data_IF_749139247632
#
_entry.id   IF_749139247632
#
_cell.length_a   1.000
_cell.length_b   1.000
_cell.length_c   1.000
_cell.angle_alpha   90.00
_cell.angle_beta   90.00
_cell.angle_gamma   90.00
#
_symmetry.space_group_name_H-M   'P 1'
#
loop_
_entity.id
_entity.type
_entity.pdbx_description
1 polymer ?
#
# COMPACT_ATOMS: atom_id res chain seq x y z
N UNK A 1 -46.72 -2.00 13.70
CA UNK A 1 -45.30 -0.83 13.60
C UNK A 1 -44.30 -1.26 13.81
N UNK A 2 -42.70 -1.09 13.33
CA UNK A 2 -41.65 -1.56 13.28
C UNK A 2 -41.03 -1.24 14.14
N UNK A 3 -40.95 -2.29 15.05
CA UNK A 3 -40.06 -1.55 16.69
C UNK A 3 -38.97 -1.18 15.84
N UNK A 4 -38.24 0.21 16.85
CA UNK A 4 -36.73 0.80 16.61
C UNK A 4 -35.62 0.80 18.15
N UNK A 5 -34.62 -0.16 17.63
CA UNK A 5 -33.73 0.40 18.12
C UNK A 5 -32.30 0.91 17.71
N UNK A 6 -31.63 0.83 19.10
CA UNK A 6 -30.59 1.67 18.77
C UNK A 6 -29.26 0.81 19.25
N UNK A 7 -28.42 1.04 18.51
CA UNK A 7 -26.94 -0.01 18.99
C UNK A 7 -25.52 1.06 18.63
N UNK A 8 -24.44 0.18 19.16
CA UNK A 8 -23.74 1.16 19.49
C UNK A 8 -22.78 0.20 19.01
N UNK A 9 -21.71 0.43 17.66
CA UNK A 9 -20.22 -0.96 17.60
C UNK A 9 -19.21 0.02 18.17
N UNK A 10 -18.35 -0.52 18.38
CA UNK A 10 -17.25 0.01 19.52
C UNK A 10 -15.80 0.07 18.52
N UNK A 11 -14.46 0.30 19.33
CA UNK A 11 -13.52 0.43 18.43
C UNK A 11 -12.89 -0.91 18.56
N UNK A 12 -13.63 -2.14 19.54
CA UNK A 12 -13.14 -3.23 19.51
C UNK A 12 -14.47 -4.44 18.52
N UNK A 13 -15.41 -3.76 18.23
CA UNK A 13 -16.28 -4.53 16.92
C UNK A 13 -17.50 -5.19 17.83
N UNK A 14 -17.81 -4.90 19.31
CA UNK A 14 -18.37 -5.61 20.13
C UNK A 14 -20.42 -4.70 19.72
N UNK A 15 -20.73 -5.15 19.86
CA UNK A 15 -22.30 -4.65 19.53
C UNK A 15 -23.08 -4.18 20.56
N UNK A 16 -23.53 -3.27 20.99
CA UNK A 16 -24.02 -2.63 22.54
C UNK A 16 -25.40 -2.10 22.30
N UNK A 17 -26.36 -2.89 22.98
CA UNK A 17 -27.76 -2.07 22.83
C UNK A 17 -27.43 -1.41 24.66
N UNK A 18 -28.05 -0.40 24.33
CA UNK A 18 -27.93 0.40 26.01
C UNK A 18 -26.69 0.78 26.85
N UNK A 19 -25.52 0.91 26.57
CA UNK A 19 -24.38 0.39 27.13
C UNK A 19 -24.13 -0.97 27.60
N UNK A 20 -24.67 -2.00 27.11
CA UNK A 20 -24.91 -3.63 27.31
C UNK A 20 -24.56 -4.27 26.06
N UNK A 21 -23.14 -4.78 26.39
CA UNK A 21 -22.83 -6.05 25.00
C UNK A 21 -23.67 -7.24 24.71
N UNK A 22 -23.84 -7.35 23.82
CA UNK A 22 -24.32 -8.30 22.97
C UNK A 22 -23.29 -9.33 22.87
N UNK A 23 -23.63 -10.53 23.46
CA UNK A 23 -22.80 -11.89 23.11
C UNK A 23 -23.32 -13.18 22.46
N UNK A 24 -24.49 -12.91 22.13
CA UNK A 24 -25.58 -13.94 21.26
C UNK A 24 -24.82 -14.00 19.82
N UNK A 25 -23.42 -15.11 19.38
CA UNK A 25 -23.29 -14.65 18.41
C UNK A 25 -23.93 -15.21 17.14
N UNK A 26 -25.14 -15.98 17.29
CA UNK A 26 -26.29 -16.03 15.73
C UNK A 26 -27.06 -15.13 15.54
N UNK A 27 -26.95 -14.15 16.87
CA UNK A 27 -27.88 -12.83 16.44
C UNK A 27 -26.54 -12.03 15.75
N UNK A 28 -25.46 -12.09 16.79
CA UNK A 28 -24.48 -10.92 15.85
C UNK A 28 -24.03 -11.32 14.55
N UNK A 29 -23.81 -12.51 14.19
CA UNK A 29 -23.91 -12.76 12.23
C UNK A 29 -24.93 -12.40 11.96
N UNK A 30 -26.50 -12.61 12.45
CA UNK A 30 -27.22 -11.94 11.63
C UNK A 30 -27.93 -10.45 11.85
N UNK A 31 -27.37 -9.88 12.53
CA UNK A 31 -27.49 -8.20 12.63
C UNK A 31 -26.27 -7.94 11.69
N UNK A 32 -24.98 -8.23 12.10
CA UNK A 32 -24.05 -8.13 10.62
C UNK A 32 -24.41 -8.28 9.08
N UNK A 33 -25.28 -9.42 9.00
CA UNK A 33 -25.33 -9.90 7.48
C UNK A 33 -26.29 -8.77 6.99
N UNK A 34 -27.28 -8.30 8.09
CA UNK A 34 -28.27 -7.39 7.82
C UNK A 34 -27.67 -5.93 8.00
N UNK A 35 -26.40 -5.93 8.31
CA UNK A 35 -26.44 -4.27 8.57
C UNK A 35 -25.84 -3.32 6.82
N UNK A 36 -26.56 -2.43 6.88
CA UNK A 36 -26.65 -1.37 5.03
C UNK A 36 -26.30 0.05 5.69
N UNK A 37 -26.33 0.74 4.57
CA UNK A 37 -26.30 1.99 5.12
C UNK A 37 -27.75 2.46 5.34
N UNK A 38 -27.82 3.50 6.49
CA UNK A 38 -29.37 3.76 6.37
C UNK A 38 -30.19 5.09 5.62
N UNK A 39 -30.68 4.30 5.01
CA UNK A 39 -31.41 4.96 4.12
C UNK A 39 -32.82 5.43 4.61
N UNK A 40 -33.04 5.71 5.34
CA UNK A 40 -34.74 5.82 6.15
C UNK A 40 -34.73 7.49 6.29
N UNK A 41 -34.06 8.04 5.93
CA UNK A 41 -33.80 9.84 6.05
C UNK A 41 -34.02 10.06 7.76
N UNK A 42 -34.46 8.81 8.69
CA UNK A 42 -34.25 9.61 9.77
C UNK A 42 -32.70 8.85 10.61
N UNK A 43 -32.81 9.43 11.92
CA UNK A 43 -31.77 9.57 12.27
C UNK A 43 -30.47 8.94 12.07
N UNK A 44 -30.40 10.59 11.54
CA UNK A 44 -28.93 11.11 10.63
C UNK A 44 -27.75 10.58 11.28
N UNK A 45 -27.21 10.73 12.85
CA UNK A 45 -26.39 10.17 13.89
C UNK A 45 -26.48 8.87 13.44
N UNK A 46 -26.97 8.33 13.30
CA UNK A 46 -26.91 6.88 13.00
C UNK A 46 -26.57 6.19 11.42
N UNK A 47 -25.18 6.62 10.87
CA UNK A 47 -25.28 6.28 9.70
C UNK A 47 -25.32 4.68 8.92
N UNK A 48 -25.69 4.14 9.99
CA UNK A 48 -26.06 2.42 9.56
C UNK A 48 -27.13 1.78 9.80
N UNK A 49 -27.55 0.69 9.36
CA UNK A 49 -29.20 0.40 9.99
C UNK A 49 -29.11 -1.40 9.62
N UNK A 50 -29.07 -2.30 10.52
CA UNK A 50 -29.63 -3.23 10.55
C UNK A 50 -30.94 -3.84 10.54
N UNK A 51 -31.42 -4.54 9.69
CA UNK A 51 -32.92 -4.79 9.38
C UNK A 51 -33.34 -6.55 9.87
N UNK A 52 -33.42 -6.57 11.05
CA UNK A 52 -33.39 -7.74 11.65
C UNK A 52 -35.15 -8.07 11.74
N UNK A 53 -35.64 -9.18 11.00
CA UNK A 53 -37.43 -9.46 11.10
C UNK A 53 -38.19 -7.86 10.55
N UNK A 54 -38.92 -7.61 11.57
CA UNK A 54 -39.61 -6.71 11.75
C UNK A 54 -39.13 -5.58 13.15
N UNK A 55 -37.49 -5.63 13.44
CA UNK A 55 -37.03 -4.52 13.79
C UNK A 55 -36.36 -4.14 13.05
N UNK A 56 -35.99 -2.76 13.27
CA UNK A 56 -35.37 -1.85 12.94
C UNK A 56 -33.84 -1.07 13.57
N UNK A 57 -32.87 -1.74 13.62
CA UNK A 57 -31.73 -1.74 14.12
C UNK A 57 -31.28 -0.31 13.93
N UNK A 58 -31.34 0.58 14.52
CA UNK A 58 -30.03 1.97 14.03
C UNK A 58 -28.87 1.70 14.54
N UNK A 59 -27.61 1.52 14.13
CA UNK A 59 -26.07 1.88 14.24
C UNK A 59 -25.77 3.01 13.86
N UNK A 60 -24.69 3.68 15.14
CA UNK A 60 -24.09 4.14 15.33
C UNK A 60 -22.31 4.12 15.44
N UNK A 61 -21.51 3.79 14.78
CA UNK A 61 -19.84 3.50 14.78
C UNK A 61 -19.21 4.66 15.61
N UNK A 62 -18.03 3.64 16.46
CA UNK A 62 -17.01 4.79 17.11
C UNK A 62 -16.01 4.87 16.12
N UNK A 63 -15.46 3.85 15.43
CA UNK A 63 -14.76 4.09 14.03
C UNK A 63 -15.29 3.40 12.61
N UNK A 64 -15.34 2.03 12.58
CA UNK A 64 -15.71 1.35 11.96
C UNK A 64 -16.85 0.40 11.77
N UNK A 65 -17.70 -0.14 11.24
CA UNK A 65 -18.57 -1.03 11.52
C UNK A 65 -17.95 -2.55 11.67
N UNK A 66 -16.91 -2.99 10.77
CA UNK A 66 -16.23 -4.15 11.04
C UNK A 66 -15.38 -4.10 11.05
N UNK A 67 -14.87 -5.04 12.44
CA UNK A 67 -13.74 -5.42 13.28
C UNK A 67 -13.31 -7.05 13.22
N UNK A 68 -11.89 -6.82 12.65
CA UNK A 68 -11.54 -8.55 12.46
C UNK A 68 -10.85 -8.73 13.26
N UNK A 69 -11.24 -10.06 13.79
CA UNK A 69 -10.83 -10.66 15.22
C UNK A 69 -10.09 -11.54 15.18
N UNK A 70 -9.98 -12.18 13.93
CA UNK A 70 -8.70 -13.49 13.91
C UNK A 70 -8.67 -13.79 11.99
N UNK A 71 -7.27 -14.17 12.00
CA UNK A 71 -7.73 -14.62 10.16
C UNK A 71 -7.17 -16.43 10.32
N UNK A 72 -7.63 -16.94 9.62
CA UNK A 72 -7.69 -18.41 9.22
C UNK A 72 -8.04 -19.01 7.97
N UNK A 73 -7.38 -19.97 7.54
CA UNK A 73 -7.37 -20.45 5.98
C UNK A 73 -7.73 -19.30 5.20
N UNK A 74 -6.92 -18.31 5.53
CA UNK A 74 -6.85 -17.21 4.17
C UNK A 74 -8.35 -16.25 4.42
N UNK A 75 -8.97 -16.20 5.56
CA UNK A 75 -9.98 -15.47 5.79
C UNK A 75 -9.81 -14.47 6.70
N UNK A 76 -10.21 -13.32 6.51
CA UNK A 76 -10.13 -12.21 8.08
C UNK A 76 -11.86 -12.38 8.64
N UNK A 77 -12.35 -13.13 9.50
CA UNK A 77 -13.76 -13.43 10.70
C UNK A 77 -13.69 -11.47 11.22
N UNK A 78 -15.18 -11.56 10.94
CA UNK A 78 -15.45 -10.20 11.59
C UNK A 78 -17.35 -11.27 12.55
N UNK A 79 -17.07 -11.99 12.45
CA UNK A 79 -18.37 -12.84 13.15
C UNK A 79 -17.90 -14.17 13.40
N UNK A 80 -19.34 -15.55 14.03
CA UNK A 80 -19.21 -16.74 14.02
C UNK A 80 -18.96 -17.03 12.99
N UNK A 81 -19.94 -16.65 12.00
CA UNK A 81 -19.89 -17.65 10.48
C UNK A 81 -19.24 -16.49 9.29
N UNK A 82 -19.17 -15.40 9.86
CA UNK A 82 -19.05 -14.04 9.07
C UNK A 82 -17.00 -13.88 8.48
N UNK A 83 -16.56 -13.93 7.57
CA UNK A 83 -15.41 -13.48 6.78
C UNK A 83 -15.60 -12.78 5.40
N UNK A 84 -14.44 -12.42 5.50
CA UNK A 84 -13.81 -11.75 4.15
C UNK A 84 -12.41 -12.51 3.28
N UNK A 85 -12.23 -13.11 2.58
CA UNK A 85 -11.18 -13.39 1.81
C UNK A 85 -9.79 -12.41 1.95
N UNK A 86 -8.67 -13.20 2.70
CA UNK A 86 -7.25 -11.90 2.80
C UNK A 86 -6.92 -11.80 1.75
N UNK A 87 -6.48 -10.67 0.94
CA UNK A 87 -6.00 -9.91 0.18
C UNK A 87 -5.33 -8.49 0.93
N UNK A 88 -3.68 -8.70 -0.02
CA UNK A 88 -3.06 -7.96 0.53
C UNK A 88 -3.25 -6.50 -0.23
N UNK A 89 -3.64 -6.95 -1.35
CA UNK A 89 -4.13 -5.56 -2.63
C UNK A 89 -5.49 -4.54 -1.88
N UNK A 90 -6.37 -5.33 -0.87
CA UNK A 90 -7.34 -5.02 0.36
C UNK A 90 -7.14 -3.84 1.11
N UNK A 91 -5.77 -4.06 1.71
CA UNK A 91 -4.77 -3.94 2.94
C UNK A 91 -5.07 -2.18 2.98
N UNK A 92 -4.83 -2.20 3.81
CA UNK A 92 -4.74 -0.32 4.42
C UNK A 92 -4.20 0.22 5.64
N UNK A 93 -3.85 1.04 5.48
CA UNK A 93 -3.17 1.67 7.38
C UNK A 93 -3.74 3.10 7.41
N UNK A 94 -3.94 3.33 8.82
CA UNK A 94 -4.30 5.07 9.09
C UNK A 94 -2.76 5.83 9.19
N UNK A 95 -3.51 6.93 9.42
CA UNK A 95 -1.76 7.75 10.09
C UNK A 95 -1.36 7.46 11.32
N UNK A 96 -1.54 6.54 12.31
CA UNK A 96 -1.43 6.26 13.00
C UNK A 96 -0.58 5.00 13.29
N UNK A 97 -0.70 3.76 12.28
CA UNK A 97 -0.24 2.81 11.85
C UNK A 97 -1.11 1.79 12.24
N UNK A 98 -2.00 2.11 12.50
CA UNK A 98 -3.72 1.08 12.34
C UNK A 98 -3.61 0.38 10.99
N UNK A 99 -3.70 -1.10 11.19
CA UNK A 99 -4.01 -2.15 9.96
C UNK A 99 -5.62 -2.03 9.83
N UNK A 100 -6.25 -1.94 8.32
CA UNK A 100 -7.45 -1.96 7.63
C UNK A 100 -7.32 -2.77 6.95
N UNK A 101 -8.34 -3.79 6.21
CA UNK A 101 -8.65 -4.35 5.46
C UNK A 101 -10.23 -3.77 4.78
N UNK A 102 -10.09 -4.12 3.47
CA UNK A 102 -11.56 -4.24 2.66
C UNK A 102 -13.10 -5.23 3.51
N UNK A 103 -14.05 -4.14 3.52
CA UNK A 103 -15.15 -4.86 4.75
C UNK A 103 -16.32 -4.75 3.63
N UNK A 104 -17.07 -5.67 3.87
CA UNK A 104 -18.82 -5.66 3.09
C UNK A 104 -19.43 -4.10 3.14
N UNK A 105 -19.12 -3.77 4.55
CA UNK A 105 -19.80 -2.35 4.84
C UNK A 105 -18.90 -2.01 5.65
N UNK A 106 -18.84 -0.40 5.27
CA UNK A 106 -18.41 0.70 6.09
C UNK A 106 -17.09 1.55 5.03
N UNK A 107 -16.57 0.68 3.56
CA UNK A 107 -15.29 0.48 2.82
C UNK A 107 -14.52 -0.60 3.42
N UNK A 108 -13.97 -0.29 4.98
CA UNK A 108 -12.80 -0.75 6.02
C UNK A 108 -12.96 -1.29 6.67
N UNK A 109 -12.89 -2.42 7.24
CA UNK A 109 -12.81 -2.92 8.88
C UNK A 109 -11.51 -3.04 9.38
N UNK A 110 -11.32 -2.50 10.60
CA UNK A 110 -10.14 -2.93 11.45
C UNK A 110 -9.48 -4.04 11.74
N UNK A 111 -8.49 -4.33 11.66
CA UNK A 111 -7.58 -5.30 12.06
C UNK A 111 -6.96 -5.29 13.37
N UNK A 112 -7.82 -6.37 15.19
CA UNK A 112 -7.31 -6.08 16.39
C UNK A 112 -5.68 -6.71 15.92
N UNK A 113 -5.48 -5.79 17.34
CA UNK A 113 -3.68 -5.71 17.53
C UNK A 113 -3.10 -7.49 17.45
N UNK A 114 -3.95 -8.56 17.79
CA UNK A 114 -3.27 -9.74 17.37
C UNK A 114 -3.23 -9.95 16.14
N UNK A 115 -4.33 -10.09 15.17
CA UNK A 115 -4.49 -10.27 13.64
C UNK A 115 -3.49 -9.40 13.23
N UNK A 116 -3.24 -7.85 13.38
CA UNK A 116 -2.49 -7.01 13.03
C UNK A 116 -0.88 -7.70 13.07
N UNK A 117 -0.36 -7.57 13.96
CA UNK A 117 0.94 -8.50 14.39
C UNK A 117 1.09 -10.09 13.73
N UNK A 118 0.21 -11.03 13.78
CA UNK A 118 0.30 -11.80 12.66
C UNK A 118 0.15 -11.19 11.05
N UNK A 119 -0.44 -10.49 10.73
CA UNK A 119 0.17 -9.80 8.87
C UNK A 119 1.62 -8.90 9.46
N UNK A 120 1.42 -8.18 10.23
CA UNK A 120 2.74 -7.49 10.53
C UNK A 120 4.31 -8.15 10.23
N UNK A 121 4.26 -9.07 10.18
CA UNK A 121 5.45 -9.95 9.83
C UNK A 121 6.03 -10.10 8.69
N UNK A 122 5.12 -9.62 7.62
CA UNK A 122 5.36 -9.66 6.23
C UNK A 122 5.00 -8.21 5.91
N UNK A 123 4.79 -7.20 6.70
CA UNK A 123 5.30 -5.74 6.37
C UNK A 123 6.19 -5.23 6.67
N UNK A 124 7.33 -4.61 5.58
CA UNK A 124 8.12 -3.48 6.07
C UNK A 124 8.03 -2.08 5.89
N UNK A 125 8.66 -1.06 5.97
CA UNK A 125 8.59 0.46 5.60
C UNK A 125 9.22 0.71 4.17
N UNK A 126 8.32 1.56 3.66
CA UNK A 126 8.21 1.30 2.11
C UNK A 126 8.42 3.27 2.14
N UNK A 127 9.52 4.01 3.03
CA UNK A 127 9.46 5.57 2.88
C UNK A 127 8.05 6.24 3.82
N UNK A 128 7.57 6.69 3.40
CA UNK A 128 6.08 7.18 4.04
C UNK A 128 5.11 6.06 4.33
N UNK A 129 5.33 5.16 3.00
CA UNK A 129 4.15 4.29 3.23
C UNK A 129 4.95 2.69 3.72
N UNK A 130 3.73 1.76 3.89
CA UNK A 130 4.16 0.40 3.71
C UNK A 130 4.09 -0.67 2.58
N UNK A 131 4.62 -1.69 2.55
CA UNK A 131 5.18 -2.95 1.70
C UNK A 131 4.39 -4.26 2.25
N UNK A 132 3.69 -5.03 1.63
CA UNK A 132 3.55 -6.27 2.10
C UNK A 132 4.06 -7.51 1.23
N UNK A 133 4.69 -8.08 1.49
CA UNK A 133 5.66 -9.70 1.08
C UNK A 133 5.22 -10.81 1.53
N UNK A 134 4.79 -11.98 1.49
CA UNK A 134 4.86 -13.21 2.14
C UNK A 134 5.29 -13.77 0.91
N UNK A 135 5.72 -15.33 1.24
CA UNK A 135 6.34 -16.21 0.39
C UNK A 135 5.34 -16.57 -0.99
N UNK A 136 3.79 -16.38 -1.28
CA UNK A 136 3.09 -16.43 -2.33
C UNK A 136 3.52 -15.21 -3.26
N UNK A 137 3.95 -14.17 -2.99
CA UNK A 137 4.18 -12.49 -3.25
C UNK A 137 5.13 -12.61 -4.31
N UNK A 138 4.80 -12.51 -5.44
CA UNK A 138 5.68 -12.21 -6.68
C UNK A 138 6.62 -11.48 -6.15
N UNK A 139 5.84 -10.34 -6.03
CA UNK A 139 6.73 -8.75 -5.66
C UNK A 139 6.18 -8.44 -4.78
N UNK A 140 6.41 -7.22 -3.40
CA UNK A 140 6.14 -6.28 -2.04
C UNK A 140 4.90 -5.69 -3.05
N UNK A 141 3.69 -5.58 -2.73
CA UNK A 141 2.80 -5.01 -2.69
C UNK A 141 2.54 -3.75 -2.31
N UNK A 142 2.69 -2.43 -1.95
CA UNK A 142 2.28 -1.53 -1.40
C UNK A 142 1.37 -1.29 -0.75
N UNK A 143 1.32 -1.13 0.38
CA UNK A 143 0.01 -0.98 0.73
C UNK A 143 -0.76 0.83 0.97
N UNK A 144 -1.54 0.80 0.80
CA UNK A 144 -2.39 2.17 0.42
C UNK A 144 -2.36 2.69 2.01
N UNK A 145 -2.77 4.10 2.13
CA UNK A 145 -3.09 4.80 3.61
C UNK A 145 -4.64 4.89 3.13
N UNK A 146 -5.61 4.83 4.54
CA UNK A 146 -7.06 5.33 4.12
C UNK A 146 -7.10 6.68 3.90
N UNK A 147 -6.16 7.57 4.46
CA UNK A 147 -6.21 8.96 4.08
C UNK A 147 -5.48 9.27 2.81
N UNK A 148 -6.07 9.42 1.99
CA UNK A 148 -5.44 9.47 0.95
C UNK A 148 -4.20 10.95 0.74
N UNK A 149 -3.22 10.51 0.20
CA UNK A 149 -2.08 11.74 0.08
C UNK A 149 -2.32 12.28 -1.50
N UNK A 150 -2.71 12.88 -1.99
CA UNK A 150 -3.28 13.47 -3.44
C UNK A 150 -2.49 13.62 -4.46
N UNK A 151 -1.03 14.51 -3.74
CA UNK A 151 0.15 14.35 -4.26
C UNK A 151 1.15 13.38 -4.65
N UNK A 152 0.50 12.32 -3.95
CA UNK A 152 1.14 10.71 -4.11
C UNK A 152 0.90 9.76 -5.27
N UNK A 153 1.70 9.11 -6.23
CA UNK A 153 0.99 8.69 -7.13
C UNK A 153 2.31 6.83 -6.66
N UNK A 154 1.01 5.93 -6.63
CA UNK A 154 2.01 4.66 -6.74
C UNK A 154 2.05 4.17 -8.27
N UNK A 155 3.03 4.00 -8.47
CA UNK A 155 3.64 3.35 -9.72
C UNK A 155 4.48 2.11 -9.53
N UNK A 156 3.24 1.12 -9.49
CA UNK A 156 3.60 -0.33 -9.43
C UNK A 156 4.15 -1.52 -11.11
N UNK A 157 4.83 -2.36 -10.57
CA UNK A 157 5.44 -2.99 -11.40
C UNK A 157 4.33 -3.43 -12.62
N UNK A 158 4.56 -2.94 -14.42
CA UNK A 158 3.47 -3.25 -15.01
C UNK A 158 3.42 -4.38 -15.62
N UNK A 159 2.14 -4.99 -15.52
CA UNK A 159 1.46 -6.44 -16.21
C UNK A 159 2.20 -5.98 -18.17
N UNK A 160 2.54 -6.90 -18.74
CA UNK A 160 2.81 -6.43 -20.71
C UNK A 160 4.05 -6.47 -20.53
N UNK A 161 4.94 -6.33 -19.25
CA UNK A 161 6.24 -5.55 -19.51
C UNK A 161 7.41 -6.64 -18.86
N UNK A 162 8.46 -6.33 -19.77
CA UNK A 162 9.36 -7.46 -19.37
C UNK A 162 10.83 -6.69 -18.66
N UNK A 163 10.43 -5.36 -18.01
CA UNK A 163 11.37 -4.38 -18.24
C UNK A 163 12.26 -5.06 -16.75
N UNK A 164 13.63 -5.31 -16.73
CA UNK A 164 14.67 -6.00 -15.57
C UNK A 164 14.14 -5.23 -14.16
N UNK A 165 13.91 -4.09 -14.01
CA UNK A 165 13.71 -3.12 -12.68
C UNK A 165 12.55 -3.12 -12.48
N UNK A 166 11.38 -3.29 -13.60
CA UNK A 166 9.96 -2.80 -12.87
C UNK A 166 8.66 -3.48 -13.63
N UNK A 167 8.96 -4.52 -14.68
CA UNK A 167 8.42 -5.25 -15.67
C UNK A 167 7.55 -6.65 -14.31
N UNK A 168 6.32 -6.61 -14.36
CA UNK A 168 5.95 -7.33 -13.49
C UNK A 168 6.06 -9.16 -14.44
N UNK A 169 6.23 -9.11 -15.60
CA UNK A 169 6.36 -10.27 -16.63
C UNK A 169 7.53 -10.55 -17.01
N UNK A 170 8.50 -9.64 -16.27
CA UNK A 170 9.77 -10.10 -16.34
C UNK A 170 10.32 -11.19 -15.14
N UNK A 171 10.41 -12.92 -15.68
CA UNK A 171 10.75 -13.87 -14.20
C UNK A 171 12.12 -13.27 -13.41
N UNK A 172 12.75 -12.86 -13.80
CA UNK A 172 13.93 -12.21 -13.24
C UNK A 172 14.20 -10.85 -12.81
N UNK A 173 13.08 -10.29 -12.71
CA UNK A 173 13.40 -8.64 -12.65
C UNK A 173 13.00 -8.02 -11.30
N UNK A 174 13.76 -6.70 -11.24
CA UNK A 174 13.85 -6.15 -9.48
C UNK A 174 12.21 -5.87 -9.25
N UNK A 175 10.66 -6.20 -9.67
CA UNK A 175 9.76 -5.62 -9.69
C UNK A 175 9.71 -4.35 -8.37
N UNK A 176 10.53 -3.31 -8.67
CA UNK A 176 10.20 -2.18 -8.15
C UNK A 176 8.73 -1.31 -8.39
N UNK A 177 8.31 -0.58 -7.34
CA UNK A 177 6.97 0.06 -7.14
C UNK A 177 8.10 1.66 -6.38
N UNK A 178 7.59 3.10 -7.05
CA UNK A 178 7.81 3.81 -6.91
C UNK A 178 6.45 4.57 -5.95
N UNK A 179 7.13 5.43 -5.31
CA UNK A 179 6.13 6.49 -5.17
C UNK A 179 6.80 8.07 -5.52
N UNK A 180 5.79 8.19 -6.75
CA UNK A 180 5.65 9.67 -7.79
C UNK A 180 4.90 10.69 -6.79
N UNK A 181 6.00 11.75 -6.62
CA UNK A 181 5.85 12.92 -5.92
C UNK A 181 5.12 13.81 -7.44
N UNK A 182 3.69 14.14 -7.64
CA UNK A 182 3.63 15.21 -8.26
C UNK A 182 3.71 16.74 -8.30
N UNK A 183 4.26 16.92 -7.21
CA UNK A 183 4.24 18.40 -6.81
C UNK A 183 6.11 18.93 -7.05
N UNK A 184 6.58 18.06 -6.77
CA UNK A 184 7.97 18.81 -7.32
C UNK A 184 8.56 17.69 -7.94
N UNK A 185 7.54 16.95 -8.89
CA UNK A 185 8.24 15.74 -9.67
C UNK A 185 9.62 15.08 -9.24
N UNK A 186 9.36 14.25 -8.05
CA UNK A 186 10.20 13.08 -7.80
C UNK A 186 9.63 11.94 -8.03
N UNK A 187 10.61 11.18 -7.97
CA UNK A 187 10.02 9.60 -7.57
C UNK A 187 10.87 8.73 -6.56
N UNK A 188 10.53 8.03 -5.76
CA UNK A 188 10.88 6.95 -4.34
C UNK A 188 10.79 6.36 -4.61
N UNK A 189 11.90 4.60 -4.24
CA UNK A 189 11.94 3.31 -3.86
C UNK A 189 12.81 3.02 -3.07
N UNK A 190 12.33 2.19 -2.28
CA UNK A 190 12.91 1.22 -1.20
C UNK A 190 12.97 0.05 -2.09
N UNK A 191 14.45 -0.67 -1.50
CA UNK A 191 14.43 -2.17 -1.77
C UNK A 191 16.03 -2.52 -0.59
N UNK A 192 15.79 -4.08 -0.36
CA UNK A 192 16.94 -4.70 0.46
C UNK A 192 17.48 -5.87 -0.95
N UNK A 193 18.58 -5.35 -1.36
CA UNK A 193 19.08 -6.05 -2.66
C UNK A 193 19.69 -6.99 -1.97
N UNK A 194 19.34 -8.57 -2.67
CA UNK A 194 19.45 -10.49 -2.54
C UNK A 194 21.04 -10.07 -2.63
N UNK A 195 21.57 -11.52 -2.51
CA UNK A 195 23.10 -11.56 -3.04
C UNK A 195 23.36 -12.25 -4.51
N UNK A 196 21.77 -12.46 -5.33
CA UNK A 196 21.47 -12.48 -6.67
C UNK A 196 21.97 -11.46 -7.58
N UNK A 197 22.54 -9.78 -6.95
CA UNK A 197 22.58 -8.76 -7.41
C UNK A 197 23.88 -8.19 -6.63
N UNK A 198 24.84 -9.72 -6.25
CA UNK A 198 26.43 -9.08 -5.58
C UNK A 198 27.04 -8.77 -6.67
N UNK A 199 27.88 -8.09 -6.97
CA UNK A 199 29.46 -8.06 -8.02
C UNK A 199 30.48 -9.18 -6.93
N UNK A 200 30.66 -8.88 -5.62
CA UNK A 200 31.71 -9.49 -4.81
C UNK A 200 31.88 -8.69 -3.36
N UNK A 201 32.63 -9.44 -2.58
CA UNK A 201 32.61 -8.77 -1.22
C UNK A 201 31.24 -8.37 -0.27
N UNK A 202 30.24 -8.49 -0.75
CA UNK A 202 28.90 -7.92 0.08
C UNK A 202 28.84 -6.57 -0.69
N UNK A 203 29.09 -6.65 -1.80
CA UNK A 203 28.66 -5.07 -2.61
C UNK A 203 27.93 -5.45 -4.03
N UNK A 204 26.75 -4.79 -4.03
CA UNK A 204 26.45 -4.63 -5.76
C UNK A 204 26.89 -4.29 -6.50
N UNK A 205 26.51 -5.23 -7.68
CA UNK A 205 27.25 -5.01 -8.97
C UNK A 205 27.33 -3.33 -9.48
N UNK A 206 27.70 -2.98 -9.79
CA UNK A 206 27.54 -1.14 -10.41
C UNK A 206 26.82 -1.15 -11.75
N UNK A 207 26.89 -2.44 -12.15
CA UNK A 207 25.69 -2.13 -13.18
C UNK A 207 24.21 -2.30 -12.71
N UNK A 208 23.70 -3.20 -11.53
CA UNK A 208 22.84 -2.81 -11.03
C UNK A 208 22.42 -1.81 -10.20
N UNK A 209 23.99 -1.49 -9.80
CA UNK A 209 23.24 0.69 -9.04
C UNK A 209 22.51 1.28 -10.38
N UNK A 210 23.16 1.23 -11.57
CA UNK A 210 22.98 2.21 -12.84
C UNK A 210 22.01 1.90 -12.89
N UNK A 211 21.30 0.25 -13.13
CA UNK A 211 20.07 0.07 -13.79
C UNK A 211 19.12 0.96 -12.59
N UNK A 212 19.20 0.67 -11.08
CA UNK A 212 18.10 1.15 -10.11
C UNK A 212 18.36 3.09 -10.18
N UNK A 213 19.29 3.60 -10.70
CA UNK A 213 19.67 5.36 -10.86
C UNK A 213 18.52 5.60 -12.61
N UNK A 214 19.01 4.61 -13.32
CA UNK A 214 17.67 4.70 -14.33
C UNK A 214 16.20 4.70 -14.24
N UNK A 215 16.26 3.67 -13.83
CA UNK A 215 14.97 3.23 -13.72
C UNK A 215 14.16 4.69 -12.88
N UNK A 216 14.64 4.83 -11.77
CA UNK A 216 13.68 6.27 -10.98
C UNK A 216 13.81 7.64 -11.85
N UNK A 217 14.88 7.96 -12.25
CA UNK A 217 14.47 8.63 -14.06
C UNK A 217 13.38 8.18 -14.36
N UNK A 218 13.61 7.47 -15.30
CA UNK A 218 12.49 6.92 -16.00
C UNK A 218 11.08 6.89 -15.16
N UNK A 219 11.18 6.67 -14.13
CA UNK A 219 9.85 6.61 -13.42
C UNK A 219 9.12 8.01 -12.82
N UNK A 220 10.12 9.53 -12.59
CA UNK A 220 9.89 10.25 -12.91
C UNK A 220 8.83 10.78 -14.21
N UNK A 221 9.60 10.33 -15.43
CA UNK A 221 8.81 10.76 -16.19
C UNK A 221 7.61 9.76 -16.87
N UNK A 222 7.61 8.92 -16.57
CA UNK A 222 6.32 7.95 -16.72
C UNK A 222 5.57 8.50 -15.69
N UNK A 223 5.78 9.11 -14.34
CA UNK A 223 5.00 9.71 -13.49
C UNK A 223 4.27 11.07 -14.28
N UNK A 224 4.93 11.76 -14.76
CA UNK A 224 4.64 12.81 -15.78
C UNK A 224 4.04 12.30 -17.01
N UNK A 225 3.45 11.57 -17.41
CA UNK A 225 2.62 10.53 -18.33
C UNK A 225 3.92 10.60 -19.98
N UNK A 226 5.28 11.24 -19.53
CA UNK A 226 6.14 11.11 -20.35
C UNK A 226 6.94 9.50 -20.78
N UNK A 227 6.75 9.27 -22.38
CA UNK A 227 7.78 8.31 -22.94
C UNK A 227 8.90 8.90 -23.52
N UNK A 228 10.17 8.49 -22.58
CA UNK A 228 11.16 8.92 -23.07
C UNK A 228 12.10 7.85 -22.94
N UNK A 229 12.88 6.79 -23.91
CA UNK A 229 14.24 6.28 -23.78
C UNK A 229 15.44 7.10 -23.28
N UNK A 230 16.17 6.34 -22.17
CA UNK A 230 17.63 7.02 -22.24
C UNK A 230 18.49 6.93 -23.20
N UNK A 231 18.83 8.19 -23.75
CA UNK A 231 20.22 8.56 -24.82
C UNK A 231 21.68 9.09 -23.82
N UNK A 232 21.60 9.55 -22.69
CA UNK A 232 22.77 9.66 -21.72
C UNK A 232 22.39 9.06 -20.49
N UNK A 233 23.61 8.60 -20.04
CA UNK A 233 23.51 8.04 -18.34
C UNK A 233 25.01 8.08 -17.54
N UNK A 234 25.01 8.93 -17.02
CA UNK A 234 26.61 9.49 -16.38
C UNK A 234 26.12 9.54 -14.65
N UNK A 235 27.36 8.14 -14.47
CA UNK A 235 26.61 7.61 -12.90
C UNK A 235 28.26 7.91 -12.35
N UNK A 236 28.45 8.08 -10.64
CA UNK A 236 29.29 8.34 -10.16
C UNK A 236 29.26 7.60 -8.78
N UNK A 237 30.00 6.68 -8.76
CA UNK A 237 30.20 5.81 -7.64
C UNK A 237 30.42 6.62 -6.31
N UNK A 238 30.04 6.65 -5.30
CA UNK A 238 30.94 7.20 -4.44
C UNK A 238 30.80 6.67 -3.00
N UNK A 239 30.49 5.33 -2.87
CA UNK A 239 30.41 4.04 -1.89
C UNK A 239 30.17 3.06 -2.18
N UNK A 240 30.99 1.85 -1.52
CA UNK A 240 30.15 0.33 -2.28
C UNK A 240 28.84 0.58 -1.81
N UNK A 241 27.65 -0.08 -2.21
CA UNK A 241 26.71 -0.18 -1.77
C UNK A 241 26.11 -1.51 -1.59
N UNK A 242 25.89 -1.72 -0.21
CA UNK A 242 25.87 -2.92 0.12
C UNK A 242 24.44 -3.42 -0.11
N UNK A 243 25.24 -5.13 0.28
CA UNK A 243 24.34 -5.80 0.01
C UNK A 243 23.60 -6.35 1.40
N UNK A 244 22.13 -6.65 1.23
CA UNK A 244 21.24 -6.84 3.16
C UNK A 244 20.54 -6.14 3.12
N UNK A 245 20.64 -4.75 2.57
CA UNK A 245 20.81 -3.33 3.29
C UNK A 245 19.34 -2.52 2.67
N UNK A 246 18.73 -1.64 3.95
CA UNK A 246 17.77 -1.09 2.87
C UNK A 246 18.45 0.22 2.02
N UNK A 247 17.74 0.09 0.73
CA UNK A 247 18.70 1.23 0.06
C UNK A 247 17.32 2.28 -0.64
N UNK A 248 17.58 3.37 -0.33
CA UNK A 248 16.82 4.31 -0.95
C UNK A 248 17.17 5.12 -2.03
N UNK A 249 16.69 4.98 -3.20
CA UNK A 249 16.08 5.43 -4.21
C UNK A 249 15.74 7.07 -4.84
N UNK A 250 16.17 7.69 -5.11
CA UNK A 250 15.72 9.02 -5.18
C UNK A 250 15.78 9.79 -6.73
N UNK A 251 14.74 9.75 -7.45
CA UNK A 251 15.16 10.86 -9.00
C UNK A 251 14.29 12.13 -8.54
N UNK A 252 14.95 12.94 -9.89
CA UNK A 252 14.03 13.91 -9.91
C UNK A 252 14.16 14.87 -11.16
N UNK A 253 13.17 14.86 -11.68
CA UNK A 253 13.06 16.17 -13.06
C UNK A 253 14.19 17.38 -12.69
N UNK A 254 14.73 17.90 -13.88
CA UNK A 254 15.52 19.17 -13.75
C UNK A 254 15.07 20.13 -14.80
N UNK A 255 14.82 19.73 -16.22
CA UNK A 255 14.57 20.24 -17.32
C UNK A 255 14.35 19.59 -18.29
N UNK A 256 13.71 20.97 -18.88
CA UNK A 256 13.20 20.37 -20.69
C UNK A 256 13.60 21.24 -21.52
N UNK A 257 14.19 20.26 -22.66
CA UNK A 257 14.86 21.55 -23.67
C UNK A 257 14.11 20.56 -24.80
N UNK A 258 13.17 20.64 -25.74
CA UNK A 258 12.19 20.20 -26.61
C UNK A 258 12.07 18.74 -26.11
N UNK A 259 12.79 17.90 -27.63
CA UNK A 259 12.77 16.44 -26.94
C UNK A 259 13.78 16.12 -25.65
N UNK A 260 14.89 16.68 -25.02
CA UNK A 260 15.57 16.21 -24.43
C UNK A 260 14.97 16.84 -22.93
N UNK A 261 14.97 15.56 -22.41
CA UNK A 261 14.40 15.58 -20.60
C UNK A 261 15.86 15.12 -19.75
N UNK A 262 16.66 16.22 -18.48
CA UNK A 262 17.60 16.24 -17.91
C UNK A 262 17.05 15.67 -16.50
N UNK A 263 17.25 14.86 -16.18
CA UNK A 263 16.99 14.43 -14.19
C UNK A 263 18.04 14.04 -13.93
N UNK A 264 17.95 13.90 -12.57
CA UNK A 264 19.15 13.36 -11.70
C UNK A 264 18.36 12.17 -10.77
N UNK A 265 19.56 11.54 -10.25
CA UNK A 265 18.97 10.20 -9.02
C UNK A 265 20.02 10.13 -8.49
N UNK A 266 19.64 9.87 -7.14
CA UNK A 266 20.82 9.30 -6.21
C UNK A 266 20.19 8.08 -5.24
N UNK A 267 21.05 7.50 -4.87
CA UNK A 267 20.85 6.19 -3.91
C UNK A 267 21.83 6.39 -2.78
N UNK A 268 21.09 6.35 -1.37
CA UNK A 268 21.62 6.56 -0.74
C UNK A 268 21.25 4.94 0.42
N UNK A 269 21.80 5.07 1.31
CA UNK A 269 21.73 3.97 2.42
C UNK A 269 20.66 4.11 3.87
N UNK A 270 20.39 3.35 4.68
CA UNK A 270 19.26 3.78 5.65
C UNK A 270 19.49 5.06 6.66
N UNK A 271 21.12 5.40 6.30
CA UNK A 271 21.57 6.85 7.31
C UNK A 271 21.42 7.91 6.60
N UNK A 272 20.97 7.64 5.22
CA UNK A 272 20.93 8.71 4.08
C UNK A 272 22.21 9.49 3.61
N UNK A 273 23.13 8.56 3.90
CA UNK A 273 24.59 8.49 2.78
C UNK A 273 24.54 8.24 1.70
N UNK A 274 24.99 9.47 0.60
CA UNK A 274 24.91 9.39 -0.21
C UNK A 274 26.21 8.17 -0.76
N UNK A 275 25.40 6.71 -1.74
CA UNK A 275 26.46 5.72 -2.20
C UNK A 275 26.42 6.00 -3.59
N UNK A 276 25.94 6.85 -4.33
CA UNK A 276 26.30 6.29 -6.22
C UNK A 276 24.96 7.96 -6.11
N UNK A 277 25.13 8.28 -7.38
CA UNK A 277 24.23 9.39 -8.39
C UNK A 277 24.60 9.55 -9.66
N UNK A 278 23.70 10.07 -10.45
CA UNK A 278 23.77 9.73 -11.68
C UNK A 278 22.87 11.03 -12.12
N UNK A 279 23.38 11.29 -13.91
CA UNK A 279 23.05 12.45 -14.55
C UNK A 279 22.36 11.66 -15.85
N UNK A 280 21.06 12.02 -15.85
CA UNK A 280 20.43 11.38 -17.26
C UNK A 280 19.50 12.42 -17.89
N UNK A 281 20.10 11.98 -19.49
CA UNK A 281 19.70 12.46 -20.60
C UNK A 281 18.38 11.58 -21.22
N UNK A 282 17.39 11.81 -20.96
CA UNK A 282 15.77 11.58 -22.07
C UNK A 282 15.43 11.50 -23.16
N UNK A 283 14.95 11.12 -24.05
CA UNK A 283 15.17 11.85 -25.73
C UNK A 283 13.70 11.15 -25.58
N UNK A 284 12.29 12.36 -25.60
CA UNK A 284 11.05 11.94 -26.05
C UNK A 284 10.58 11.22 -27.30
N UNK A 285 9.98 10.02 -26.70
CA UNK A 285 9.84 9.84 -28.00
C UNK A 285 8.46 10.18 -28.87
N UNK A 286 8.81 10.54 -30.13
CA UNK A 286 7.69 11.24 -30.92
C UNK A 286 6.85 9.83 -32.21
N UNK A 287 6.07 9.56 -31.62
CA UNK A 287 5.15 8.54 -32.72
C UNK A 287 4.75 9.56 -33.41
#
# INVERSE_FOLDING_TARGET
MAREYFYTIDRQGNVLHEGTIIDDADFIDYFFKQLGPNTTSKYSQFPYLSQCNREKNYVHVIDCPIVFHHLSNGNLFYGKSLSVEFSREKLRFSNVGILYHEAPIGNFGRLIPQVAMEISRYIQPFGIYYSYQDSTSKYPWIIEPIEAHPEIKILRPRAGNNCAGCGQDNPNGLYLSFLFNTHNSTADSWLVPDSGLEGSLGIMHGGYVSLLLDEVMGKVLSGMGIKAPTGNLNVRFRKPTPIGKVLHLHGKFIENNGRKYFLKSALYDENSLLLAEAEGLFIKYVS
#
